data_IF_550853924435
#
_entry.id   IF_550853924435
#
_cell.length_a   1.000
_cell.length_b   1.000
_cell.length_c   1.000
_cell.angle_alpha   90.00
_cell.angle_beta   90.00
_cell.angle_gamma   90.00
#
_symmetry.space_group_name_H-M   'P 1'
#
loop_
_entity.id
_entity.type
_entity.pdbx_description
1 polymer ?
#
# COMPACT_ATOMS: atom_id res chain seq x y z
N UNK A 1 12.24 2.73 15.60
CA UNK A 1 11.55 2.12 16.49
C UNK A 1 10.43 2.81 16.64
N UNK A 2 9.03 2.17 16.49
CA UNK A 2 7.74 2.94 16.21
C UNK A 2 7.56 4.42 16.76
N UNK A 3 6.54 4.89 16.18
CA UNK A 3 6.41 6.38 16.55
C UNK A 3 5.13 5.78 17.57
N UNK A 4 4.99 6.11 19.14
CA UNK A 4 4.33 5.97 20.01
C UNK A 4 3.05 6.25 19.71
N UNK A 5 3.04 7.66 19.02
CA UNK A 5 1.69 8.83 18.90
C UNK A 5 0.81 8.24 17.49
N UNK A 6 1.80 7.39 16.92
CA UNK A 6 1.02 7.16 15.23
C UNK A 6 -0.09 6.08 16.02
N UNK A 7 -1.52 6.99 15.83
CA UNK A 7 -2.51 6.36 16.21
C UNK A 7 -3.52 6.09 15.33
N UNK A 8 -3.93 4.76 14.72
CA UNK A 8 -4.58 4.27 13.75
C UNK A 8 -5.69 3.22 13.62
N UNK A 9 -6.70 2.96 13.28
CA UNK A 9 -7.55 1.52 13.44
C UNK A 9 -7.15 0.94 12.25
N UNK A 10 -7.68 -0.79 12.24
CA UNK A 10 -7.60 -0.99 10.68
C UNK A 10 -8.84 -0.66 10.02
N UNK A 11 -9.95 -0.36 10.29
CA UNK A 11 -11.11 0.12 10.08
C UNK A 11 -10.99 1.72 9.51
N UNK A 12 -10.27 2.03 9.51
CA UNK A 12 -9.37 3.86 9.69
C UNK A 12 -9.09 3.63 8.07
N UNK A 13 -7.82 2.90 8.66
CA UNK A 13 -7.25 2.65 7.27
C UNK A 13 -7.43 1.65 5.93
N UNK A 14 -8.72 0.86 6.22
CA UNK A 14 -9.41 0.26 4.99
C UNK A 14 -10.63 1.40 4.60
N UNK A 15 -11.16 2.29 5.28
CA UNK A 15 -12.44 3.57 4.84
C UNK A 15 -11.21 4.60 4.00
N UNK A 16 -9.89 4.72 4.35
CA UNK A 16 -8.81 5.49 3.78
C UNK A 16 -8.63 5.09 2.50
N UNK A 17 -8.01 3.77 2.26
CA UNK A 17 -8.09 2.97 1.58
C UNK A 17 -8.93 2.97 0.21
N UNK A 18 -9.61 2.35 0.71
CA UNK A 18 -10.87 2.32 -0.59
C UNK A 18 -12.03 3.51 -1.37
N UNK A 19 -11.65 4.67 -0.37
CA UNK A 19 -11.66 6.09 -1.68
C UNK A 19 -10.68 6.23 -2.57
N UNK A 20 -9.84 5.62 -2.73
CA UNK A 20 -8.76 5.93 -3.96
C UNK A 20 -9.83 5.03 -5.24
N UNK A 21 -9.53 5.67 -6.27
CA UNK A 21 -9.70 4.92 -7.65
C UNK A 21 -8.31 4.24 -8.05
N UNK A 22 -8.55 3.07 -7.61
CA UNK A 22 -7.55 1.98 -7.86
C UNK A 22 -7.63 1.10 -8.96
N UNK A 23 -9.09 1.18 -9.56
CA UNK A 23 -9.36 -0.01 -10.23
C UNK A 23 -8.23 -0.06 -11.65
N UNK A 24 -8.17 -1.37 -12.42
CA UNK A 24 -7.15 -1.64 -13.13
C UNK A 24 -7.81 -1.91 -14.42
N UNK A 25 -7.06 -1.90 -15.48
CA UNK A 25 -7.29 -1.56 -17.04
C UNK A 25 -6.47 -2.66 -17.58
N UNK A 26 -7.51 -3.64 -17.93
CA UNK A 26 -7.63 -4.92 -18.75
C UNK A 26 -6.52 -4.53 -20.14
N UNK A 27 -6.66 -3.86 -20.86
CA UNK A 27 -5.94 -3.46 -22.33
C UNK A 27 -5.01 -2.38 -21.97
N UNK A 28 -4.38 -2.66 -21.08
CA UNK A 28 -3.11 -1.44 -20.59
C UNK A 28 -1.99 -2.58 -20.54
N UNK A 29 -1.12 -2.01 -21.77
CA UNK A 29 0.07 -2.16 -22.22
C UNK A 29 1.31 -2.23 -20.85
N UNK A 30 1.13 -0.81 -20.05
CA UNK A 30 2.40 -0.08 -18.97
C UNK A 30 1.89 -0.44 -17.55
N UNK A 31 3.00 -0.51 -16.87
CA UNK A 31 3.23 -0.99 -15.46
C UNK A 31 3.00 -0.18 -14.32
N UNK A 32 1.98 0.81 -13.67
CA UNK A 32 0.42 -0.24 -13.56
C UNK A 32 0.05 -0.02 -14.39
N UNK A 33 -0.76 -0.79 -14.78
CA UNK A 33 -1.92 -0.51 -15.94
C UNK A 33 -2.97 0.57 -16.28
N UNK A 34 -3.44 1.30 -14.87
CA UNK A 34 -3.52 3.12 -14.77
C UNK A 34 -2.99 3.58 -13.89
N UNK A 35 -2.48 4.71 -14.25
CA UNK A 35 -1.44 5.46 -13.00
C UNK A 35 -2.09 6.13 -12.10
N UNK A 36 -3.68 6.07 -11.82
CA UNK A 36 -4.20 6.63 -10.14
C UNK A 36 -4.10 5.59 -9.57
N UNK A 37 -3.71 4.01 -9.69
CA UNK A 37 -3.09 3.37 -9.07
C UNK A 37 -1.80 3.49 -7.96
N UNK A 38 -0.95 4.65 -8.79
CA UNK A 38 -0.20 5.18 -8.02
C UNK A 38 -0.29 6.12 -6.98
N UNK A 39 -1.35 6.50 -6.63
CA UNK A 39 -2.21 8.04 -5.65
C UNK A 39 -1.95 6.94 -4.21
N UNK A 40 -2.56 5.58 -4.44
CA UNK A 40 -2.40 5.26 -3.06
C UNK A 40 -1.44 4.53 -2.64
N UNK A 41 -0.64 3.82 -3.22
CA UNK A 41 0.71 3.47 -3.56
C UNK A 41 1.76 4.38 -2.98
N UNK A 42 1.25 5.86 -3.27
CA UNK A 42 2.21 6.43 -2.85
C UNK A 42 2.31 7.02 -1.58
N UNK A 43 1.14 7.09 -1.36
CA UNK A 43 0.54 7.41 0.13
C UNK A 43 0.71 6.12 1.16
N UNK A 44 0.84 5.17 0.70
CA UNK A 44 1.27 3.93 1.81
C UNK A 44 3.01 3.68 2.05
N UNK A 45 4.02 4.73 1.14
CA UNK A 45 5.03 4.64 1.11
C UNK A 45 5.20 5.92 2.25
N UNK A 46 4.24 6.87 2.27
CA UNK A 46 4.75 7.99 3.43
C UNK A 46 3.50 6.84 4.54
N UNK A 47 2.95 6.21 4.59
CA UNK A 47 2.59 5.94 6.45
C UNK A 47 3.73 4.91 6.18
N UNK A 48 4.35 3.94 5.27
CA UNK A 48 5.30 3.14 5.97
C UNK A 48 6.27 3.85 6.36
N UNK A 49 6.84 4.91 5.65
CA UNK A 49 8.02 5.38 6.79
C UNK A 49 7.26 6.01 7.94
N UNK A 50 6.13 6.48 8.38
CA UNK A 50 5.76 7.23 9.48
C UNK A 50 5.80 6.15 10.64
N UNK A 51 5.67 4.92 10.08
CA UNK A 51 4.95 3.94 11.31
C UNK A 51 6.79 3.61 11.66
N UNK A 52 7.77 4.10 10.71
CA UNK A 52 9.23 3.44 11.27
C UNK A 52 10.19 2.67 10.30
N UNK A 53 9.50 2.48 8.48
CA UNK A 53 9.80 1.53 8.24
C UNK A 53 11.07 2.27 6.96
N UNK A 54 11.84 3.44 7.20
CA UNK A 54 12.60 3.98 6.91
C UNK A 54 13.04 3.69 5.07
N UNK A 55 13.81 2.13 4.78
CA UNK A 55 14.14 1.94 3.48
C UNK A 55 12.27 1.80 2.53
N UNK A 56 11.28 2.18 3.19
CA UNK A 56 10.22 2.13 1.78
C UNK A 56 10.39 3.17 1.03
N UNK A 57 10.05 2.18 -0.16
CA UNK A 57 9.88 2.66 -1.34
C UNK A 57 9.43 2.55 -2.57
N UNK A 58 8.95 3.26 -3.47
CA UNK A 58 7.96 2.47 -4.86
C UNK A 58 9.02 2.45 -6.01
N UNK A 59 9.04 1.72 -6.47
CA UNK A 59 9.49 1.49 -7.53
C UNK A 59 8.97 1.95 -9.09
N UNK A 60 9.36 2.05 -10.46
CA UNK A 60 9.20 2.69 -11.52
C UNK A 60 7.71 2.43 -11.88
N UNK A 61 7.77 0.85 -11.58
CA UNK A 61 6.73 -0.17 -12.04
C UNK A 61 5.20 0.36 -10.57
N UNK A 62 5.52 0.87 -9.64
CA UNK A 62 4.25 1.37 -8.57
C UNK A 62 4.68 0.21 -8.16
N UNK A 63 5.54 -0.40 -7.54
CA UNK A 63 5.56 -1.73 -6.91
C UNK A 63 5.91 -0.98 -5.06
N UNK A 64 5.28 -0.86 -4.24
CA UNK A 64 6.23 -0.93 -2.56
C UNK A 64 6.49 -1.15 -2.07
N UNK A 65 7.62 -1.44 -1.63
CA UNK A 65 8.75 -2.19 -0.94
C UNK A 65 9.03 -1.67 0.70
N UNK A 66 8.65 -2.49 1.28
CA UNK A 66 9.63 -1.80 2.82
C UNK A 66 9.91 -3.20 3.34
N UNK A 67 10.69 -2.57 4.83
CA UNK A 67 11.69 -4.03 5.54
C UNK A 67 11.22 -3.33 6.57
N UNK A 68 10.49 -4.61 7.60
CA UNK A 68 10.93 -4.46 9.03
C UNK A 68 12.06 -5.57 9.57
N UNK A 69 12.97 -4.81 10.22
CA UNK A 69 14.15 -5.43 11.00
C UNK A 69 14.04 -6.80 11.70
N UNK A 70 14.61 -7.50 11.99
CA UNK A 70 14.56 -8.70 12.99
C UNK A 70 14.32 -8.18 14.52
N UNK A 71 13.84 -8.31 15.08
CA UNK A 71 13.59 -8.23 16.92
C UNK A 71 13.77 -9.02 17.73
N UNK A 72 14.55 -10.32 16.55
CA UNK A 72 15.22 -11.13 17.83
C UNK A 72 16.66 -11.70 16.81
N UNK A 73 17.17 -12.11 18.15
CA UNK A 73 18.73 -12.67 17.87
C UNK A 73 18.86 -13.76 16.98
N UNK A 74 17.83 -15.20 16.98
CA UNK A 74 17.70 -16.06 16.63
C UNK A 74 17.94 -16.02 14.69
N UNK A 75 18.49 -16.95 14.69
CA UNK A 75 18.59 -17.09 13.02
C UNK A 75 17.44 -17.19 12.38
N UNK A 76 16.70 -16.79 11.94
CA UNK A 76 15.19 -17.11 11.44
C UNK A 76 15.15 -17.04 9.95
N UNK A 77 14.11 -17.73 8.89
CA UNK A 77 14.26 -17.29 7.67
C UNK A 77 13.33 -15.57 7.29
N UNK A 78 13.74 -14.83 6.39
CA UNK A 78 12.89 -13.93 6.09
C UNK A 78 11.71 -14.42 5.63
N UNK A 79 10.41 -13.84 5.80
CA UNK A 79 9.31 -13.93 5.17
C UNK A 79 8.33 -13.02 4.50
N UNK A 80 7.76 -12.87 3.62
CA UNK A 80 7.17 -11.40 3.25
C UNK A 80 5.60 -11.62 2.99
N UNK A 81 4.71 -10.63 3.14
CA UNK A 81 3.71 -10.17 3.11
C UNK A 81 3.20 -9.84 1.77
N UNK A 82 2.25 -9.93 0.80
CA UNK A 82 2.15 -9.64 -0.10
C UNK A 82 0.48 -8.85 -0.07
N UNK A 83 0.59 -8.38 -0.93
CA UNK A 83 -0.64 -7.32 -1.21
C UNK A 83 -1.25 -6.55 -2.43
N UNK A 84 -2.17 -6.84 -2.95
CA UNK A 84 -2.09 -6.11 -4.41
C UNK A 84 -3.10 -4.46 -4.24
N UNK A 85 -2.59 -3.59 -4.83
CA UNK A 85 -3.63 -2.44 -4.66
C UNK A 85 -4.65 -2.29 -5.54
N UNK A 86 -4.60 -2.71 -6.41
CA UNK A 86 -5.53 -2.32 -7.63
C UNK A 86 -7.51 -3.09 -7.43
N UNK A 87 -8.00 -2.56 -7.86
CA UNK A 87 -9.72 -3.20 -7.16
C UNK A 87 -9.98 -3.64 -9.22
N UNK A 88 -10.67 -4.55 -9.21
CA UNK A 88 -11.30 -5.01 -10.50
C UNK A 88 -11.97 -4.06 -11.20
N UNK A 89 -12.26 -4.45 -12.87
CA UNK A 89 -12.74 -3.69 -13.69
C UNK A 89 -14.11 -3.53 -13.50
N UNK A 90 -14.64 -4.86 -13.48
CA UNK A 90 -15.94 -5.48 -12.97
C UNK A 90 -16.87 -4.64 -12.61
N UNK A 91 -16.64 -3.51 -11.21
CA UNK A 91 -17.34 -2.57 -10.68
C UNK A 91 -16.53 -1.62 -10.34
N UNK A 92 -17.12 -0.19 -10.69
CA UNK A 92 -15.94 0.72 -10.51
C UNK A 92 -15.90 1.10 -9.04
N UNK A 93 -14.47 1.45 -8.51
CA UNK A 93 -14.26 1.77 -7.45
C UNK A 93 -13.75 3.37 -7.25
N UNK A 94 -14.67 3.88 -8.39
CA UNK A 94 -14.77 6.02 -8.33
C UNK A 94 -15.46 6.02 -7.46
N UNK A 95 -15.17 7.27 -6.87
CA UNK A 95 -16.23 8.21 -5.69
C UNK A 95 -17.05 7.45 -4.88
N UNK A 96 -16.20 6.41 -4.35
CA UNK A 96 -16.78 5.74 -3.10
C UNK A 96 -16.70 6.58 -1.64
N UNK A 97 -18.00 6.33 -1.15
CA UNK A 97 -18.04 7.13 0.07
C UNK A 97 -18.37 5.87 1.25
N UNK A 98 -17.72 5.81 2.14
CA UNK A 98 -17.96 5.12 2.82
C UNK A 98 -18.09 5.92 4.71
N UNK A 99 -19.76 5.14 4.77
CA UNK A 99 -20.24 5.25 6.07
C UNK A 99 -20.03 4.80 7.52
#
# INVERSE_FOLDING_TARGET
MFDQNYKFTCVDRFLKYVKYDTQSDEDSTTFPSDPKQLELSKDLVIELKEIGLTDAHMDENGYVVATLPSNSDKDVPVIGFIAHVDTSPAVSGKNVNPQ
#
